data_IF_116354348200
#
_entry.id   IF_116354348200
#
_cell.length_a   1.000
_cell.length_b   1.000
_cell.length_c   1.000
_cell.angle_alpha   90.00
_cell.angle_beta   90.00
_cell.angle_gamma   90.00
#
_symmetry.space_group_name_H-M   'P 1'
#
loop_
_entity.id
_entity.type
_entity.pdbx_description
1 polymer ?
#
# COMPACT_ATOMS: atom_id res chain seq x y z
N UNK A 1 -6.28 -8.59 -5.01
CA UNK A 1 -5.36 -7.55 -5.22
C UNK A 1 -4.31 -7.32 -5.47
N UNK A 2 -3.51 -7.47 -5.94
CA UNK A 2 -1.97 -7.29 -6.24
C UNK A 2 -1.34 -5.68 -5.87
N UNK A 3 -0.83 -5.16 -4.81
CA UNK A 3 -0.27 -4.17 -4.59
C UNK A 3 1.18 -3.71 -5.48
N UNK A 4 1.51 -2.73 -6.21
CA UNK A 4 2.75 -2.43 -6.87
C UNK A 4 3.28 -1.06 -6.47
N UNK A 5 4.78 -1.45 -6.10
CA UNK A 5 5.84 -0.69 -5.99
C UNK A 5 5.31 0.57 -6.84
N UNK A 6 5.44 2.16 -6.31
CA UNK A 6 5.93 3.46 -7.48
C UNK A 6 6.72 4.38 -6.58
N UNK A 7 7.66 4.46 -7.76
CA UNK A 7 8.47 5.75 -7.19
C UNK A 7 7.28 7.28 -7.24
N UNK A 8 7.56 8.08 -6.53
CA UNK A 8 6.62 9.93 -6.95
C UNK A 8 7.87 10.63 -7.80
N UNK A 9 7.38 10.95 -8.72
CA UNK A 9 8.13 11.74 -9.89
C UNK A 9 8.03 13.04 -9.44
N UNK A 10 8.39 13.85 -9.33
CA UNK A 10 7.73 15.71 -9.63
C UNK A 10 8.16 15.79 -10.82
N UNK A 11 6.67 15.96 -11.83
CA UNK A 11 6.69 16.70 -13.19
C UNK A 11 6.62 17.93 -13.17
N UNK A 12 7.32 19.16 -13.60
CA UNK A 12 7.07 20.42 -13.89
C UNK A 12 5.95 20.64 -15.17
N UNK A 13 4.86 21.11 -14.84
CA UNK A 13 4.24 21.10 -16.59
C UNK A 13 4.52 22.14 -16.91
N UNK A 14 5.24 22.45 -18.45
CA UNK A 14 5.56 23.47 -19.00
C UNK A 14 4.39 23.77 -19.70
N UNK A 15 4.26 24.60 -19.50
CA UNK A 15 3.02 25.35 -20.30
C UNK A 15 3.57 25.33 -21.50
N UNK A 16 3.03 24.73 -22.77
CA UNK A 16 2.93 24.77 -24.29
C UNK A 16 3.04 26.53 -24.80
N UNK A 17 3.59 27.46 -24.89
CA UNK A 17 3.44 29.24 -24.89
C UNK A 17 4.49 29.55 -25.51
N UNK A 18 5.68 29.54 -24.46
CA UNK A 18 6.87 30.87 -24.86
C UNK A 18 8.31 30.44 -24.71
N UNK A 19 7.77 29.37 -25.84
CA UNK A 19 9.90 29.78 -26.27
C UNK A 19 9.79 30.97 -26.68
N UNK A 20 10.85 32.15 -26.37
CA UNK A 20 12.22 32.85 -26.77
C UNK A 20 12.27 34.01 -25.77
N UNK A 21 13.63 33.87 -25.32
CA UNK A 21 14.36 34.74 -24.78
C UNK A 21 15.08 34.42 -23.43
N UNK A 22 16.22 35.03 -23.32
CA UNK A 22 17.02 34.84 -22.20
C UNK A 22 17.19 35.41 -21.54
N UNK A 23 18.36 35.93 -20.60
CA UNK A 23 18.33 36.77 -19.44
C UNK A 23 17.35 36.81 -17.71
N UNK A 24 18.47 36.27 -17.34
CA UNK A 24 19.03 36.83 -15.82
C UNK A 24 18.43 38.06 -15.34
N UNK A 25 18.15 38.07 -14.49
CA UNK A 25 18.79 38.59 -12.75
C UNK A 25 18.37 38.47 -11.65
N UNK A 26 18.77 38.34 -10.35
CA UNK A 26 18.60 38.12 -9.10
C UNK A 26 17.20 39.34 -8.18
N UNK A 27 17.19 38.99 -6.98
CA UNK A 27 17.31 39.16 -5.94
C UNK A 27 15.39 39.87 -5.11
N UNK A 28 15.11 39.29 -4.29
CA UNK A 28 14.73 40.04 -2.99
C UNK A 28 13.56 40.92 -3.18
N UNK A 29 12.67 41.05 -2.12
CA UNK A 29 12.58 40.84 -0.51
C UNK A 29 10.81 40.86 -0.32
N UNK A 30 9.92 40.60 0.65
CA UNK A 30 9.65 41.29 1.71
C UNK A 30 8.45 42.28 1.24
N UNK A 31 7.17 41.81 2.43
CA UNK A 31 6.53 43.34 2.98
C UNK A 31 4.85 43.06 2.79
N UNK A 32 4.72 42.19 3.70
CA UNK A 32 3.36 42.73 4.64
C UNK A 32 2.14 43.23 4.73
N UNK A 33 0.97 42.81 5.13
CA UNK A 33 -0.17 43.52 5.87
C UNK A 33 -1.87 43.59 5.49
N UNK A 34 -2.61 42.71 5.50
CA UNK A 34 -3.39 42.65 6.82
C UNK A 34 -4.98 43.66 6.40
N UNK A 35 -6.31 43.06 6.10
CA UNK A 35 -7.14 43.88 7.14
C UNK A 35 -8.37 42.73 6.76
N UNK A 36 -9.18 42.71 8.30
CA UNK A 36 -10.40 41.70 8.00
C UNK A 36 -11.30 42.06 7.93
N UNK A 37 -12.44 41.48 7.54
CA UNK A 37 -13.90 41.14 8.33
C UNK A 37 -15.10 42.63 7.80
N UNK A 38 -16.19 42.19 7.32
CA UNK A 38 -17.59 42.40 7.91
C UNK A 38 -18.41 41.52 6.85
N UNK A 39 -19.43 41.23 8.03
CA UNK A 39 -20.33 40.14 7.66
C UNK A 39 -21.75 40.77 7.50
N UNK A 40 -22.20 40.01 7.01
CA UNK A 40 -24.00 40.19 7.01
C UNK A 40 -25.05 39.41 6.00
N UNK A 41 -25.46 38.32 6.76
CA UNK A 41 -26.34 37.27 6.37
C UNK A 41 -27.78 38.18 6.26
N UNK A 42 -29.06 37.85 5.80
CA UNK A 42 -29.14 36.61 4.70
C UNK A 42 -30.51 37.37 4.42
N UNK A 43 -31.74 36.99 3.63
CA UNK A 43 -33.04 36.42 2.99
C UNK A 43 -32.70 36.75 1.22
N UNK A 44 -33.10 36.04 0.18
CA UNK A 44 -34.13 34.91 0.17
C UNK A 44 -34.40 34.76 -1.02
N UNK A 45 -35.15 33.69 -1.16
CA UNK A 45 -35.73 32.71 -2.56
C UNK A 45 -35.26 32.66 -3.93
N UNK A 46 -35.11 31.64 -4.23
CA UNK A 46 -35.42 31.18 -5.56
C UNK A 46 -34.27 30.42 -6.63
N UNK A 47 -34.07 28.58 -6.89
CA UNK A 47 -33.68 27.42 -7.51
C UNK A 47 -32.53 28.00 -8.55
N UNK A 48 -31.57 27.39 -8.49
CA UNK A 48 -30.81 27.14 -9.17
C UNK A 48 -29.76 25.60 -9.59
N UNK A 49 -30.32 25.05 -10.33
CA UNK A 49 -29.64 23.45 -10.78
C UNK A 49 -28.06 23.53 -9.78
N UNK A 50 -28.05 22.19 -9.75
CA UNK A 50 -27.06 21.25 -9.03
C UNK A 50 -25.81 21.17 -10.10
N UNK A 51 -25.26 22.49 -9.86
CA UNK A 51 -23.76 22.58 -10.14
C UNK A 51 -22.76 21.65 -9.66
N UNK A 52 -22.71 20.52 -10.27
CA UNK A 52 -21.27 19.48 -9.81
C UNK A 52 -20.34 20.49 -10.35
N UNK A 53 -19.08 20.66 -9.20
CA UNK A 53 -17.90 21.38 -9.25
C UNK A 53 -17.45 20.96 -10.69
N UNK A 54 -16.91 21.43 -11.22
CA UNK A 54 -16.14 20.48 -12.57
C UNK A 54 -14.96 20.97 -11.93
N UNK A 55 -13.99 19.99 -11.51
CA UNK A 55 -11.84 19.98 -11.31
C UNK A 55 -11.69 20.88 -12.50
N UNK A 56 -11.67 22.50 -12.98
CA UNK A 56 -10.73 23.14 -13.76
C UNK A 56 -10.59 24.39 -13.37
N UNK A 57 -9.44 23.71 -11.63
CA UNK A 57 -8.41 24.98 -11.76
C UNK A 57 -7.46 24.24 -11.26
N UNK A 58 -6.66 23.68 -12.60
CA UNK A 58 -4.81 23.41 -12.72
C UNK A 58 -4.60 24.52 -12.72
N UNK A 59 -4.00 25.15 -10.85
CA UNK A 59 -3.54 25.94 -10.62
C UNK A 59 -1.45 25.37 -10.59
N UNK A 60 -1.16 26.18 -11.45
CA UNK A 60 0.64 25.83 -11.53
C UNK A 60 1.06 25.47 -10.38
N UNK A 61 0.82 23.72 -10.12
CA UNK A 61 1.41 23.44 -8.99
C UNK A 61 2.41 22.28 -9.43
N UNK A 62 3.12 21.55 -8.87
CA UNK A 62 4.12 20.52 -9.14
C UNK A 62 3.36 19.62 -8.91
N UNK A 63 3.02 19.09 -10.77
CA UNK A 63 2.64 17.43 -10.10
C UNK A 63 3.36 16.21 -10.02
N UNK A 64 2.65 15.80 -8.65
CA UNK A 64 3.95 14.34 -8.62
C UNK A 64 2.98 13.48 -9.14
N UNK A 65 3.37 12.46 -9.84
CA UNK A 65 2.89 11.08 -10.67
C UNK A 65 3.97 9.81 -10.29
N UNK A 66 2.76 8.80 -9.92
CA UNK A 66 3.35 7.36 -9.72
C UNK A 66 3.96 6.89 -10.66
N UNK A 67 5.13 6.62 -11.00
CA UNK A 67 5.93 5.83 -12.19
C UNK A 67 6.15 4.43 -11.38
N UNK A 68 5.75 2.78 -12.02
CA UNK A 68 6.02 2.08 -11.26
C UNK A 68 7.34 1.38 -11.39
N UNK A 69 7.75 0.80 -10.18
CA UNK A 69 9.28 0.58 -10.20
C UNK A 69 9.65 -0.99 -11.06
N UNK A 70 10.42 -0.81 -11.45
CA UNK A 70 11.11 -2.01 -12.01
C UNK A 70 11.04 -3.38 -10.70
N UNK A 71 10.92 -4.36 -10.80
CA UNK A 71 11.15 -5.67 -9.69
C UNK A 71 12.29 -5.43 -9.58
N UNK A 72 13.50 -5.12 -10.05
CA UNK A 72 14.96 -5.14 -9.70
C UNK A 72 15.25 -4.41 -8.86
N UNK A 73 14.43 -2.90 -9.07
CA UNK A 73 14.54 -1.59 -7.80
C UNK A 73 14.13 -1.52 -6.84
N UNK A 74 13.09 -2.20 -6.67
CA UNK A 74 11.82 -2.60 -5.37
C UNK A 74 13.08 -2.98 -4.16
N UNK A 75 13.65 -1.99 -3.32
CA UNK A 75 14.18 -2.84 -1.92
C UNK A 75 13.30 -3.91 -0.87
N UNK A 76 14.41 -4.44 -0.59
CA UNK A 76 14.08 -5.72 -0.09
C UNK A 76 13.18 -5.49 1.23
N UNK A 77 12.19 -5.37 1.18
CA UNK A 77 11.25 -5.75 2.65
C UNK A 77 12.03 -6.95 3.83
N UNK A 78 12.00 -6.57 4.78
CA UNK A 78 12.58 -7.96 5.47
C UNK A 78 10.87 -7.80 6.27
N UNK A 79 10.20 -9.20 6.09
CA UNK A 79 8.87 -9.74 6.82
C UNK A 79 8.79 -9.60 8.26
N UNK A 80 8.40 -9.14 8.71
CA UNK A 80 8.73 -9.25 10.08
C UNK A 80 6.90 -10.09 10.74
N UNK A 81 7.37 -10.71 11.18
CA UNK A 81 6.50 -11.63 11.53
C UNK A 81 5.84 -11.00 13.16
N UNK A 82 4.21 -10.86 13.21
CA UNK A 82 3.93 -10.02 14.52
C UNK A 82 3.55 -11.73 15.03
N UNK A 83 3.52 -11.42 16.19
CA UNK A 83 3.61 -12.94 16.63
C UNK A 83 4.64 -14.50 16.58
N UNK A 84 5.23 -15.25 18.15
CA UNK A 84 6.62 -15.75 17.68
C UNK A 84 5.26 -17.23 17.27
N UNK A 85 5.87 -17.57 16.08
CA UNK A 85 5.24 -18.59 15.66
C UNK A 85 5.27 -20.05 16.24
N UNK A 86 3.79 -20.38 16.70
CA UNK A 86 3.47 -22.00 17.39
C UNK A 86 3.00 -22.73 16.53
N UNK A 87 3.23 -23.98 16.55
CA UNK A 87 3.12 -25.18 15.77
C UNK A 87 1.54 -24.98 16.46
N UNK A 88 1.22 -24.96 17.76
CA UNK A 88 0.43 -25.25 18.04
C UNK A 88 -1.04 -23.96 17.71
N UNK A 89 -0.62 -22.91 17.42
CA UNK A 89 -1.56 -22.24 16.84
C UNK A 89 -1.99 -22.29 15.03
N UNK A 90 -1.23 -22.73 14.95
CA UNK A 90 -1.45 -23.28 13.29
C UNK A 90 -2.09 -24.52 13.28
N UNK A 91 -2.39 -25.22 14.43
CA UNK A 91 -2.77 -26.27 14.11
C UNK A 91 -4.40 -25.81 14.72
N UNK A 92 -4.71 -24.63 15.28
CA UNK A 92 -5.97 -24.74 15.42
C UNK A 92 -6.39 -24.09 14.92
N UNK A 93 -5.73 -22.85 14.02
CA UNK A 93 -6.27 -22.16 12.45
C UNK A 93 -6.30 -23.00 11.49
N UNK A 94 -5.59 -23.97 11.16
CA UNK A 94 -5.77 -25.15 9.87
C UNK A 94 -7.32 -25.77 9.96
N UNK A 95 -7.51 -26.35 11.46
CA UNK A 95 -8.72 -27.20 11.90
C UNK A 95 -9.86 -26.30 11.82
N UNK A 96 -9.84 -24.82 11.95
CA UNK A 96 -10.62 -24.08 12.08
C UNK A 96 -11.29 -23.72 10.63
N UNK A 97 -10.59 -23.54 9.40
CA UNK A 97 -10.09 -24.07 8.18
C UNK A 97 -10.78 -25.00 7.59
N UNK A 98 -11.00 -26.73 8.16
CA UNK A 98 -11.64 -27.57 7.86
C UNK A 98 -10.42 -28.37 7.68
N UNK A 99 -9.03 -28.27 7.71
CA UNK A 99 -7.59 -29.05 7.43
C UNK A 99 -7.29 -29.88 8.62
N UNK A 100 -7.06 -31.31 8.74
CA UNK A 100 -7.10 -31.93 10.11
C UNK A 100 -5.48 -32.07 9.94
N UNK A 101 -4.98 -31.33 11.43
CA UNK A 101 -3.12 -31.62 11.33
C UNK A 101 -3.07 -31.83 12.35
N UNK A 102 -1.77 -32.68 12.64
CA UNK A 102 -1.18 -33.81 13.56
C UNK A 102 0.15 -33.13 14.07
N UNK A 103 0.63 -32.77 14.75
CA UNK A 103 2.11 -32.61 15.40
C UNK A 103 2.79 -34.22 15.57
N UNK A 104 3.50 -34.22 15.36
CA UNK A 104 4.92 -35.10 15.21
C UNK A 104 5.90 -34.61 15.58
N UNK A 105 7.04 -35.25 16.20
CA UNK A 105 8.16 -35.29 16.27
C UNK A 105 8.98 -33.57 15.69
N UNK A 106 7.88 -32.48 16.09
CA UNK A 106 8.50 -31.01 15.84
C UNK A 106 7.88 -31.16 13.91
N UNK A 107 7.43 -31.57 13.54
CA UNK A 107 6.49 -31.20 12.77
C UNK A 107 5.40 -31.28 12.45
N UNK A 108 4.33 -30.87 12.29
CA UNK A 108 2.61 -30.23 11.55
C UNK A 108 2.44 -31.19 10.04
N UNK A 109 1.63 -32.37 10.62
CA UNK A 109 1.26 -32.86 9.17
C UNK A 109 -0.01 -32.14 8.82
N UNK A 110 -0.47 -32.53 7.80
CA UNK A 110 -1.76 -31.85 6.81
C UNK A 110 -2.30 -32.67 6.33
N UNK A 111 -3.29 -33.28 6.44
CA UNK A 111 -4.52 -34.13 5.36
C UNK A 111 -3.21 -35.24 4.64
N UNK A 112 -2.43 -35.69 4.94
CA UNK A 112 -1.12 -36.00 4.33
C UNK A 112 -0.87 -35.58 3.03
N UNK A 113 -1.19 -34.02 2.94
CA UNK A 113 -0.84 -33.45 1.75
C UNK A 113 0.79 -32.40 1.63
N UNK A 114 0.42 -32.00 3.31
CA UNK A 114 1.50 -30.79 3.25
C UNK A 114 1.96 -31.22 4.78
N UNK A 115 3.17 -30.65 5.48
CA UNK A 115 3.62 -30.65 6.36
C UNK A 115 4.83 -29.03 6.87
N UNK A 116 4.61 -28.46 7.79
CA UNK A 116 5.11 -27.43 8.75
C UNK A 116 5.85 -27.80 9.43
N UNK A 117 7.04 -27.35 9.40
CA UNK A 117 8.29 -27.04 10.15
C UNK A 117 8.76 -26.32 10.86
N UNK A 118 9.08 -25.73 12.09
CA UNK A 118 9.63 -24.41 12.33
C UNK A 118 11.37 -24.87 12.34
N UNK A 119 12.06 -24.20 12.09
CA UNK A 119 13.73 -23.89 11.67
C UNK A 119 14.23 -23.39 12.92
N UNK A 120 15.71 -23.72 13.02
CA UNK A 120 16.65 -23.03 14.29
C UNK A 120 16.42 -21.53 14.09
N UNK A 121 15.81 -20.77 13.21
CA UNK A 121 15.65 -19.57 13.31
C UNK A 121 14.59 -19.16 13.24
N UNK A 122 13.86 -19.70 13.58
CA UNK A 122 12.32 -19.46 14.26
C UNK A 122 11.15 -19.24 13.09
N UNK A 123 11.42 -19.46 11.61
CA UNK A 123 10.76 -19.54 10.38
C UNK A 123 9.93 -20.93 10.73
N UNK A 124 8.93 -20.55 9.89
CA UNK A 124 8.14 -22.00 9.26
C UNK A 124 8.42 -22.29 7.71
N UNK A 125 8.56 -23.95 7.40
CA UNK A 125 9.01 -24.37 6.64
C UNK A 125 7.81 -24.85 5.93
N UNK A 126 7.02 -24.95 4.77
CA UNK A 126 6.16 -25.39 4.24
C UNK A 126 6.33 -26.51 3.26
N UNK A 127 6.52 -27.51 3.15
CA UNK A 127 6.76 -28.28 2.45
C UNK A 127 5.56 -29.84 1.96
N UNK A 128 4.75 -29.99 0.79
CA UNK A 128 4.19 -30.75 0.19
C UNK A 128 3.79 -30.99 -1.01
N UNK A 129 3.03 -31.46 -1.56
CA UNK A 129 2.51 -32.02 -3.36
C UNK A 129 2.04 -30.40 -3.62
N UNK A 130 2.08 -30.37 -5.18
CA UNK A 130 1.43 -28.93 -5.30
C UNK A 130 0.26 -29.33 -5.88
N UNK A 131 -1.05 -28.77 -5.20
CA UNK A 131 -2.30 -28.78 -5.35
C UNK A 131 -3.16 -28.11 -4.91
N UNK A 132 -4.38 -27.57 -5.30
CA UNK A 132 -5.06 -26.64 -4.39
C UNK A 132 -4.66 -26.48 -3.00
N UNK A 133 -5.05 -27.80 -2.09
CA UNK A 133 -5.17 -27.88 -1.14
C UNK A 133 -3.77 -27.11 -0.58
N UNK A 134 -2.93 -27.62 -0.47
CA UNK A 134 -1.27 -26.86 -0.47
C UNK A 134 -1.48 -24.99 -0.94
N UNK A 135 -1.68 -24.77 -1.49
CA UNK A 135 -1.67 -23.47 -2.14
C UNK A 135 -2.85 -22.45 -1.02
N UNK A 136 -4.37 -23.34 -0.76
CA UNK A 136 -4.75 -22.79 0.53
C UNK A 136 -4.36 -22.52 1.61
N UNK A 137 -3.13 -24.28 1.80
CA UNK A 137 -2.65 -24.19 3.46
C UNK A 137 -1.64 -23.17 3.40
N UNK A 138 -0.73 -22.96 2.16
CA UNK A 138 -0.32 -21.82 2.38
C UNK A 138 -0.03 -20.12 2.27
N UNK A 139 -1.36 -20.15 1.98
CA UNK A 139 -2.06 -18.62 1.81
C UNK A 139 -2.61 -18.29 3.34
N UNK A 140 -3.20 -19.41 4.18
CA UNK A 140 -3.62 -19.29 5.15
C UNK A 140 -2.37 -19.09 6.37
N UNK A 141 -1.46 -20.12 6.19
CA UNK A 141 0.14 -19.61 6.48
C UNK A 141 0.57 -18.00 6.60
N UNK A 142 0.90 -17.89 4.82
CA UNK A 142 1.48 -16.28 5.30
C UNK A 142 0.60 -15.22 5.48
N UNK A 143 -0.92 -15.69 5.69
CA UNK A 143 -2.30 -14.50 6.13
C UNK A 143 -2.01 -13.92 7.47
N UNK A 144 -1.26 -14.88 8.42
CA UNK A 144 -0.95 -15.29 9.94
C UNK A 144 0.29 -14.23 10.02
N UNK A 145 1.16 -14.86 9.59
CA UNK A 145 2.56 -14.68 9.97
C UNK A 145 3.33 -13.05 8.65
N UNK A 146 3.24 -13.40 7.64
CA UNK A 146 3.73 -12.50 6.65
C UNK A 146 2.35 -11.28 6.62
N UNK A 147 3.67 -10.33 7.44
CA UNK A 147 2.88 -8.15 7.09
C UNK A 147 3.68 -8.01 6.24
N UNK A 148 3.09 -7.87 4.99
CA UNK A 148 3.21 -7.03 3.93
C UNK A 148 3.69 -5.59 4.03
#
# INVERSE_FOLDING_TARGET
MSWLDARIVRRKTVTPGQAQNAGEENLETNGNKEEEVEEMEQDGSDQVEGKRLSNLKVAVADTFCLEPMLSANIPPHQAVFVNDPKLSDMKQLLASNGFRAEFSSGVLYINNIASIRRNEAGRFHVEGYACEDYYKIRDIVYAQFAVV
#
